data_IF_547213593296
#
_entry.id   IF_547213593296
#
_cell.length_a   1.000
_cell.length_b   1.000
_cell.length_c   1.000
_cell.angle_alpha   90.00
_cell.angle_beta   90.00
_cell.angle_gamma   90.00
#
_symmetry.space_group_name_H-M   'P 1'
#
loop_
_entity.id
_entity.type
_entity.pdbx_description
1 polymer ?
#
# COMPACT_ATOMS: atom_id res chain seq x y z
N UNK A 1 -3.62 22.95 18.37
CA UNK A 1 -4.97 21.81 18.21
C UNK A 1 -4.30 21.82 17.33
N UNK A 2 -3.34 20.39 17.48
CA UNK A 2 -3.12 19.41 16.38
C UNK A 2 -4.49 18.75 15.88
N UNK A 3 -4.83 18.68 14.41
CA UNK A 3 -5.61 18.30 14.18
C UNK A 3 -4.91 16.47 13.68
N UNK A 4 -5.13 15.86 14.55
CA UNK A 4 -4.41 14.19 14.56
C UNK A 4 -5.43 13.75 13.17
N UNK A 5 -4.62 13.78 11.85
CA UNK A 5 -4.95 13.24 10.70
C UNK A 5 -5.08 12.26 11.01
N UNK A 6 -6.37 11.32 10.93
CA UNK A 6 -6.84 10.17 11.34
C UNK A 6 -7.02 9.62 10.06
N UNK A 7 -6.22 9.33 9.05
CA UNK A 7 -5.98 9.02 7.83
C UNK A 7 -5.98 7.41 7.96
N UNK A 8 -7.36 6.25 7.64
CA UNK A 8 -7.20 5.10 7.53
C UNK A 8 -6.59 4.78 6.06
N UNK A 9 -6.36 3.51 5.96
CA UNK A 9 -5.87 3.11 4.97
C UNK A 9 -6.56 2.94 3.81
N UNK A 10 -8.64 3.01 3.78
CA UNK A 10 -9.01 3.22 2.68
C UNK A 10 -8.82 4.53 2.43
N UNK A 11 -8.24 5.41 3.12
CA UNK A 11 -8.52 6.73 2.34
C UNK A 11 -7.19 6.62 1.49
N UNK A 12 -6.41 6.39 1.63
CA UNK A 12 -5.17 5.83 0.81
C UNK A 12 -5.46 5.15 -0.11
N UNK A 13 -6.23 4.16 -0.15
CA UNK A 13 -6.80 3.15 -1.23
C UNK A 13 -8.56 2.75 -1.43
N UNK A 14 -8.68 3.82 -2.42
CA UNK A 14 -10.55 3.84 -2.29
C UNK A 14 -11.15 2.57 -2.29
N UNK A 15 -10.43 1.78 -3.31
CA UNK A 15 -10.77 0.31 -3.67
C UNK A 15 -11.44 -0.76 -2.04
N UNK A 16 -11.12 -0.11 -0.91
CA UNK A 16 -11.34 -0.88 0.42
C UNK A 16 -12.38 -0.47 0.50
N UNK A 17 -13.05 0.69 0.15
CA UNK A 17 -14.42 1.50 0.18
C UNK A 17 -15.67 0.45 -0.16
N UNK A 18 -15.23 0.37 -1.21
CA UNK A 18 -16.26 -0.45 -1.78
C UNK A 18 -16.18 -1.96 -2.18
N UNK A 19 -15.40 -2.47 -1.32
CA UNK A 19 -15.23 -4.17 -1.38
C UNK A 19 -15.61 -4.09 -0.67
N UNK A 20 -16.25 -5.59 -0.16
CA UNK A 20 -17.39 -6.41 0.77
C UNK A 20 -16.19 -6.70 1.82
N UNK A 21 -16.58 -6.48 3.26
CA UNK A 21 -15.93 -6.45 4.46
C UNK A 21 -15.54 -7.49 4.57
N UNK A 22 -16.17 -8.62 4.23
CA UNK A 22 -15.58 -10.03 4.43
C UNK A 22 -14.56 -10.37 3.71
N UNK A 23 -14.55 -10.08 2.12
CA UNK A 23 -13.63 -10.58 1.14
C UNK A 23 -12.19 -9.70 1.77
N UNK A 24 -12.29 -8.62 2.33
CA UNK A 24 -10.92 -7.49 2.76
C UNK A 24 -10.29 -8.46 4.29
N UNK A 25 -11.66 -9.08 5.51
CA UNK A 25 -10.92 -9.53 6.34
C UNK A 25 -9.95 -10.92 6.32
N UNK A 26 -10.61 -11.66 5.40
CA UNK A 26 -10.02 -12.97 4.52
C UNK A 26 -8.40 -12.57 4.43
N UNK A 27 -7.94 -11.12 4.17
CA UNK A 27 -6.62 -10.99 3.71
C UNK A 27 -5.93 -9.79 4.42
N UNK A 28 -6.39 -9.23 5.30
CA UNK A 28 -6.58 -7.97 5.88
C UNK A 28 -6.59 -8.07 7.02
N UNK A 29 -7.45 -9.37 7.84
CA UNK A 29 -7.62 -9.59 9.23
C UNK A 29 -6.40 -10.08 10.05
N UNK A 30 -5.76 -8.81 11.08
CA UNK A 30 -5.06 -9.55 11.67
C UNK A 30 -5.06 -9.41 13.37
N UNK A 31 -5.94 -10.56 14.08
CA UNK A 31 -6.02 -10.69 15.36
C UNK A 31 -5.24 -9.57 16.28
N UNK A 32 -4.80 -9.05 16.27
CA UNK A 32 -3.73 -7.79 16.90
C UNK A 32 -4.35 -6.27 16.25
N UNK A 33 -5.48 -6.47 15.77
CA UNK A 33 -6.07 -5.37 15.30
C UNK A 33 -7.70 -5.39 15.19
N UNK A 34 -8.36 -3.91 15.66
CA UNK A 34 -9.96 -4.61 15.43
C UNK A 34 -10.24 -4.59 13.91
N UNK A 35 -11.41 -5.37 14.32
CA UNK A 35 -12.40 -5.86 13.23
C UNK A 35 -12.74 -4.20 12.52
N UNK A 36 -12.51 -4.49 11.22
CA UNK A 36 -12.81 -3.26 10.15
C UNK A 36 -11.77 -2.67 10.14
N UNK A 37 -10.44 -2.45 10.74
CA UNK A 37 -9.84 -1.36 10.78
C UNK A 37 -8.47 -0.70 9.60
N UNK A 38 -9.05 -1.46 8.82
CA UNK A 38 -8.37 -0.54 7.06
C UNK A 38 -9.20 0.71 7.06
N UNK A 39 -10.57 1.06 7.29
CA UNK A 39 -11.70 1.55 7.25
C UNK A 39 -11.70 2.54 8.86
N UNK A 40 -11.25 2.21 9.38
CA UNK A 40 -11.65 2.77 11.08
C UNK A 40 -10.74 3.14 11.77
N UNK A 41 -9.03 2.68 11.69
CA UNK A 41 -7.95 2.55 12.34
C UNK A 41 -7.08 3.83 11.49
N UNK A 42 -6.67 4.67 12.67
CA UNK A 42 -5.52 5.41 12.19
C UNK A 42 -4.44 4.56 11.29
N UNK A 43 -3.93 5.15 10.50
CA UNK A 43 -2.75 4.31 9.42
C UNK A 43 -1.11 4.30 10.50
N UNK A 44 -1.37 5.11 11.03
CA UNK A 44 0.08 5.48 12.18
C UNK A 44 0.31 3.72 13.19
N UNK A 45 -1.15 3.91 13.76
CA UNK A 45 -1.50 2.53 14.90
C UNK A 45 -1.57 1.11 13.56
N UNK A 46 -2.15 0.95 13.20
CA UNK A 46 -2.29 -0.14 12.12
C UNK A 46 -0.92 -0.30 11.55
N UNK A 47 0.25 0.82 11.04
CA UNK A 47 1.71 0.91 10.89
C UNK A 47 2.51 0.04 12.07
N UNK A 48 2.16 0.77 13.17
CA UNK A 48 2.76 0.51 13.96
C UNK A 48 2.54 -1.11 14.91
N UNK A 49 1.53 -1.24 14.79
CA UNK A 49 1.20 -2.66 15.24
C UNK A 49 1.36 -3.85 14.40
N UNK A 50 0.94 -3.75 12.95
CA UNK A 50 1.35 -4.57 12.08
C UNK A 50 2.37 -4.52 10.73
N UNK A 51 3.19 -3.53 10.79
CA UNK A 51 4.17 -3.59 10.16
C UNK A 51 4.14 -2.92 8.76
N UNK A 52 4.46 -1.91 8.47
CA UNK A 52 4.77 -1.80 6.93
C UNK A 52 4.09 -2.80 5.64
N UNK A 53 5.53 -3.76 6.16
CA UNK A 53 5.98 -4.84 5.17
C UNK A 53 4.70 -5.57 4.60
N UNK A 54 4.24 -6.09 6.35
CA UNK A 54 2.69 -6.88 6.29
C UNK A 54 1.89 -6.32 5.59
N UNK A 55 1.35 -4.95 6.29
CA UNK A 55 0.23 -4.34 5.46
C UNK A 55 0.60 -4.23 4.18
N UNK A 56 1.88 -4.11 3.06
CA UNK A 56 1.84 -3.57 1.70
C UNK A 56 1.70 -5.09 1.32
N UNK A 57 2.20 -6.42 1.49
CA UNK A 57 2.09 -7.52 1.40
C UNK A 57 0.81 -8.02 0.96
N UNK A 58 -0.05 -8.10 2.36
CA UNK A 58 -1.15 -8.43 2.13
C UNK A 58 -2.26 -7.54 1.27
N UNK A 59 -2.06 -6.20 1.46
CA UNK A 59 -3.03 -4.95 -0.05
C UNK A 59 -2.41 -5.85 -1.33
N UNK A 60 -1.30 -6.19 -1.30
CA UNK A 60 -0.77 -6.57 -2.90
C UNK A 60 -1.81 -7.91 -3.09
N UNK A 61 -1.83 -8.45 -2.49
CA UNK A 61 -2.22 -10.01 -2.60
C UNK A 61 -3.95 -9.06 -2.57
N UNK A 62 -4.32 -8.72 -1.99
CA UNK A 62 -6.10 -8.21 -2.05
C UNK A 62 -6.09 -7.46 -3.40
N UNK A 63 -5.16 -6.89 -3.42
CA UNK A 63 -5.30 -6.07 -5.03
C UNK A 63 -5.29 -6.83 -6.50
N UNK A 64 -4.29 -8.28 -6.29
CA UNK A 64 -4.33 -8.67 -7.21
C UNK A 64 -5.30 -9.85 -6.95
N UNK A 65 -6.12 -10.14 -6.28
CA UNK A 65 -6.94 -11.42 -6.14
C UNK A 65 -8.61 -10.72 -6.55
N UNK A 66 -8.65 -9.44 -6.42
CA UNK A 66 -9.84 -8.70 -6.20
C UNK A 66 -10.27 -7.89 -6.95
N UNK A 67 -9.19 -6.77 -7.25
CA UNK A 67 -8.73 -6.04 -8.47
C UNK A 67 -7.92 -5.69 -9.54
N UNK A 68 -8.16 -7.37 -9.92
CA UNK A 68 -6.79 -7.42 -11.03
C UNK A 68 -6.92 -6.62 -12.09
N UNK A 69 -8.45 -6.05 -12.34
CA UNK A 69 -8.68 -5.03 -13.37
C UNK A 69 -8.59 -3.55 -13.16
N UNK A 70 -8.73 -2.73 -11.95
CA UNK A 70 -8.31 -1.92 -11.20
C UNK A 70 -7.07 -1.15 -12.13
N UNK A 71 -6.82 -0.10 -12.54
CA UNK A 71 -5.35 0.70 -12.73
C UNK A 71 -4.54 0.92 -11.00
N UNK A 72 -3.54 0.65 -11.57
CA UNK A 72 -2.84 1.42 -10.04
C UNK A 72 -3.02 2.38 -9.52
N UNK A 73 -3.21 3.59 -10.10
CA UNK A 73 -3.39 5.10 -10.09
C UNK A 73 -4.88 5.43 -9.48
N UNK A 74 -5.94 4.21 -10.04
CA UNK A 74 -7.09 4.43 -9.05
C UNK A 74 -7.17 3.13 -7.81
N UNK A 75 -6.23 2.23 -7.71
CA UNK A 75 -5.87 1.56 -6.29
C UNK A 75 -4.92 2.32 -5.04
N UNK A 76 -4.52 3.43 -6.13
CA UNK A 76 -3.34 4.35 -4.92
C UNK A 76 -3.68 5.48 -5.52
N UNK A 77 -4.40 6.53 -5.65
CA UNK A 77 -4.75 7.94 -6.34
C UNK A 77 -3.14 8.61 -5.93
N UNK A 78 -2.10 8.42 -4.88
CA UNK A 78 -1.29 9.03 -4.63
C UNK A 78 -0.17 9.09 -5.51
N UNK A 79 0.03 7.27 -6.97
CA UNK A 79 0.96 7.90 -7.61
C UNK A 79 0.61 8.60 -8.79
N UNK A 80 -0.50 9.37 -8.97
CA UNK A 80 -0.71 10.55 -9.80
C UNK A 80 0.14 11.69 -9.08
N UNK A 81 0.69 12.04 -8.41
CA UNK A 81 0.99 13.23 -7.59
C UNK A 81 2.46 12.84 -7.34
N UNK A 82 2.96 11.67 -6.68
CA UNK A 82 4.20 11.05 -6.57
C UNK A 82 4.80 10.54 -7.13
N UNK A 83 5.60 11.37 -7.85
CA UNK A 83 6.76 11.02 -8.33
C UNK A 83 7.97 10.00 -7.82
N UNK A 84 8.11 8.23 -8.44
CA UNK A 84 9.12 7.58 -7.61
C UNK A 84 9.60 6.92 -8.20
N UNK A 85 11.46 7.43 -8.43
CA UNK A 85 11.87 6.82 -9.09
C UNK A 85 12.21 5.09 -9.47
N UNK A 86 12.29 4.67 -10.12
CA UNK A 86 12.08 3.17 -10.35
C UNK A 86 13.69 2.48 -10.16
N UNK A 87 14.56 4.03 -10.08
CA UNK A 87 16.21 3.60 -10.29
C UNK A 87 16.70 3.67 -8.37
N UNK A 88 15.69 3.93 -7.47
CA UNK A 88 16.30 3.66 -6.42
C UNK A 88 16.80 2.73 -5.93
N UNK A 89 17.71 2.73 -4.46
CA UNK A 89 18.39 1.60 -4.29
C UNK A 89 17.44 0.92 -3.54
N UNK A 90 16.45 0.98 -2.99
CA UNK A 90 15.70 0.66 -2.41
C UNK A 90 14.69 -0.15 -2.84
N UNK A 91 14.69 -1.02 -4.17
CA UNK A 91 13.88 -1.57 -5.28
C UNK A 91 15.01 -2.48 -5.49
N UNK A 92 14.06 -3.99 -5.10
CA UNK A 92 14.70 -5.55 -5.44
C UNK A 92 15.79 -5.13 -7.18
N UNK A 93 16.60 -5.57 -7.76
CA UNK A 93 16.81 -5.89 -9.41
C UNK A 93 15.47 -6.59 -9.91
N UNK A 94 14.74 -7.31 -9.56
CA UNK A 94 13.75 -8.00 -10.06
C UNK A 94 12.90 -6.95 -10.48
N UNK A 95 12.98 -6.04 -9.67
CA UNK A 95 11.37 -5.20 -9.51
C UNK A 95 11.88 -4.20 -10.55
N UNK A 96 12.96 -3.77 -10.23
CA UNK A 96 13.71 -2.23 -11.58
C UNK A 96 13.66 -3.23 -13.21
N UNK A 97 14.09 -4.30 -13.06
CA UNK A 97 14.35 -5.02 -14.60
C UNK A 97 12.53 -5.25 -14.81
N UNK A 98 11.65 -5.84 -13.90
CA UNK A 98 10.43 -5.83 -14.47
C UNK A 98 9.97 -4.65 -14.85
N UNK A 99 9.67 -3.27 -14.24
CA UNK A 99 9.29 -1.88 -14.34
C UNK A 99 9.92 -1.52 -15.71
N UNK A 100 11.03 -1.93 -16.40
CA UNK A 100 11.58 -1.38 -17.16
C UNK A 100 11.34 -2.02 -18.77
N UNK A 101 10.97 -3.24 -17.81
CA UNK A 101 9.94 -3.92 -18.96
C UNK A 101 9.10 -3.71 -19.35
N UNK A 102 8.42 -3.36 -18.30
CA UNK A 102 6.74 -3.12 -19.18
C UNK A 102 6.42 -1.49 -19.19
N UNK A 103 7.65 -1.19 -19.65
CA UNK A 103 7.53 0.85 -20.06
C UNK A 103 8.08 1.94 -19.29
N UNK A 104 8.33 1.71 -17.79
CA UNK A 104 8.61 2.61 -17.02
C UNK A 104 7.80 2.83 -15.99
N UNK A 105 8.01 3.85 -15.18
CA UNK A 105 7.08 4.36 -14.22
C UNK A 105 5.95 4.65 -14.77
N UNK A 106 5.64 5.70 -15.46
CA UNK A 106 4.48 6.46 -16.17
C UNK A 106 3.33 5.57 -16.48
N UNK A 107 3.79 4.26 -17.31
CA UNK A 107 3.32 3.12 -17.95
C UNK A 107 2.97 2.58 -16.55
N UNK A 108 3.56 2.01 -16.20
CA UNK A 108 3.15 1.26 -14.67
C UNK A 108 2.52 1.54 -13.99
N UNK A 109 1.88 2.63 -13.65
CA UNK A 109 0.89 3.43 -13.15
C UNK A 109 -0.13 3.24 -13.36
N UNK A 110 -0.58 3.04 -14.90
CA UNK A 110 -1.77 2.90 -15.64
C UNK A 110 -2.29 1.48 -15.71
N UNK A 111 -1.05 0.61 -15.47
CA UNK A 111 -1.64 -0.79 -16.10
C UNK A 111 -2.56 -1.57 -14.53
N UNK A 112 -3.07 -2.41 -14.78
CA UNK A 112 -3.74 -3.35 -13.65
C UNK A 112 -3.05 -3.97 -13.25
N UNK A 113 -3.06 -5.23 -12.10
CA UNK A 113 -2.79 -6.23 -11.38
C UNK A 113 -2.37 -7.51 -12.85
N UNK A 114 -3.56 -7.61 -13.30
CA UNK A 114 -3.23 -8.25 -14.12
C UNK A 114 -2.16 -8.38 -15.57
N UNK A 115 -1.93 -6.99 -15.65
CA UNK A 115 -0.86 -6.44 -16.67
C UNK A 115 0.63 -6.48 -16.24
N UNK A 116 0.36 -6.69 -14.86
CA UNK A 116 2.24 -6.74 -14.24
C UNK A 116 2.69 -7.76 -14.52
N UNK A 117 2.26 -8.98 -15.16
CA UNK A 117 2.86 -10.26 -14.96
C UNK A 117 4.17 -10.05 -15.86
N UNK A 118 5.26 -10.42 -15.25
CA UNK A 118 6.89 -10.21 -15.94
C UNK A 118 7.37 -11.93 -15.58
N UNK A 119 8.08 -12.18 -16.37
CA UNK A 119 9.14 -13.00 -15.80
C UNK A 119 9.80 -12.56 -14.82
N UNK A 120 10.20 -11.64 -14.45
CA UNK A 120 11.54 -11.58 -13.50
C UNK A 120 10.66 -11.02 -11.83
N UNK A 121 9.55 -10.29 -12.08
CA UNK A 121 8.12 -10.28 -10.57
C UNK A 121 6.98 -10.60 -11.24
N UNK A 122 6.24 -11.36 -9.75
CA UNK A 122 4.92 -11.59 -9.96
C UNK A 122 4.07 -9.75 -9.67
N UNK A 123 2.89 -10.08 -10.16
CA UNK A 123 2.23 -8.85 -9.53
C UNK A 123 2.13 -8.38 -8.23
N UNK A 124 2.15 -9.40 -7.27
CA UNK A 124 2.34 -9.12 -5.78
C UNK A 124 3.62 -8.58 -5.64
N UNK A 125 4.51 -8.80 -5.85
CA UNK A 125 6.15 -8.22 -5.68
C UNK A 125 6.38 -7.04 -6.29
N UNK A 126 5.51 -6.66 -7.20
CA UNK A 126 5.38 -4.88 -7.93
C UNK A 126 5.10 -4.14 -7.26
N UNK A 127 3.64 -5.01 -6.95
CA UNK A 127 2.61 -3.98 -5.80
C UNK A 127 3.29 -3.62 -4.52
N UNK A 128 3.65 -4.53 -3.65
CA UNK A 128 3.91 -4.64 -2.83
C UNK A 128 5.59 -3.58 -2.57
N UNK A 129 6.49 -3.92 -3.48
CA UNK A 129 7.26 -2.46 -3.73
C UNK A 129 6.61 -1.24 -3.88
N UNK A 130 5.95 -1.10 -4.71
CA UNK A 130 5.17 0.32 -5.25
C UNK A 130 4.44 0.87 -3.94
N UNK A 131 3.52 -0.06 -2.89
CA UNK A 131 2.85 0.39 -1.90
C UNK A 131 3.67 0.62 -0.82
N UNK A 132 4.77 -0.22 -0.77
CA UNK A 132 5.95 0.20 0.04
C UNK A 132 6.20 1.70 0.09
N UNK A 133 6.99 1.81 -1.27
CA UNK A 133 7.63 2.95 -1.03
C UNK A 133 6.88 4.41 -1.39
N UNK A 134 5.22 4.43 -1.17
CA UNK A 134 4.34 5.42 -1.34
C UNK A 134 4.15 5.42 0.15
N UNK A 135 3.73 4.27 0.85
CA UNK A 135 2.79 4.38 2.40
C UNK A 135 4.13 4.61 2.91
N UNK A 136 5.37 4.28 2.82
CA UNK A 136 6.28 4.51 3.67
C UNK A 136 6.89 5.79 3.46
N UNK A 137 6.58 7.04 3.09
CA UNK A 137 6.55 8.00 2.13
C UNK A 137 5.89 8.96 3.14
N UNK A 138 4.61 8.29 4.00
CA UNK A 138 3.59 9.31 4.77
C UNK A 138 3.88 9.15 6.50
N UNK A 139 4.34 10.49 6.79
CA UNK A 139 5.56 10.64 8.31
C UNK A 139 4.11 9.49 9.04
N UNK A 140 5.08 9.03 9.75
CA UNK A 140 4.36 8.25 10.63
C UNK A 140 4.17 9.27 11.55
N UNK A 141 3.20 9.73 12.03
CA UNK A 141 3.08 10.96 13.23
C UNK A 141 3.52 10.25 14.15
N UNK A 142 4.76 10.41 14.45
CA UNK A 142 5.50 10.85 16.03
C UNK A 142 4.77 10.80 16.99
N UNK A 143 4.12 9.79 17.02
CA UNK A 143 3.65 9.18 18.50
C UNK A 143 4.07 10.46 19.58
N UNK A 144 3.84 11.75 20.65
CA UNK A 144 4.75 11.88 21.10
C UNK A 144 5.10 10.92 21.92
N UNK A 145 6.50 10.29 22.52
CA UNK A 145 6.50 10.18 23.45
C UNK A 145 5.65 10.86 25.05
N UNK A 146 5.15 9.74 25.27
CA UNK A 146 4.76 9.86 26.81
C UNK A 146 5.92 10.21 27.70
N UNK A 147 6.14 11.50 28.38
CA UNK A 147 6.99 11.35 29.15
C UNK A 147 6.70 11.32 30.43
N UNK A 148 7.00 10.35 31.23
CA UNK A 148 6.17 9.59 32.04
C UNK A 148 7.18 10.74 32.97
N UNK A 149 6.34 11.80 33.56
CA UNK A 149 7.34 12.80 34.53
C UNK A 149 6.11 13.91 34.81
N UNK A 150 5.15 14.19 35.66
CA UNK A 150 5.72 14.90 37.38
C UNK A 150 4.74 14.33 38.30
#
# INVERSE_FOLDING_TARGET
MEVESSICLSDLVPALRWSRPQQVAEVLGDPRLPAGWWSSLALSRALGTAGLDWICDRLARLASSRWDHLPLCDLLPALTVHHVDPALPGWPDSTRTAVTGLGGWHRLRRLSPADLTTPSATPEVLMGAVFREIIGRIPAQREPAQTPGA
#
